data_IF_954556614771
#
_entry.id   IF_954556614771
#
_cell.length_a   1.000
_cell.length_b   1.000
_cell.length_c   1.000
_cell.angle_alpha   90.00
_cell.angle_beta   90.00
_cell.angle_gamma   90.00
#
_symmetry.space_group_name_H-M   'P 1'
#
loop_
_entity.id
_entity.type
_entity.pdbx_description
1 polymer ?
#
# COMPACT_ATOMS: atom_id res chain seq x y z
N UNK A 1 -4.72 36.65 -3.42
CA UNK A 1 -5.08 35.16 -4.87
C UNK A 1 -3.82 35.77 -5.69
N UNK A 2 -3.57 36.80 -5.81
CA UNK A 2 -2.19 37.23 -6.70
C UNK A 2 -0.82 36.00 -6.42
N UNK A 3 -0.91 35.61 -4.73
CA UNK A 3 0.33 34.78 -4.88
C UNK A 3 0.24 33.31 -5.48
N UNK A 4 -1.08 32.91 -5.83
CA UNK A 4 -0.89 31.56 -5.95
C UNK A 4 -0.41 30.87 -7.39
N UNK A 5 -0.98 32.13 -8.08
CA UNK A 5 -0.20 32.08 -10.23
C UNK A 5 0.55 32.72 -9.66
N UNK A 6 1.23 33.56 -9.21
CA UNK A 6 3.07 33.67 -9.48
C UNK A 6 3.95 32.35 -9.05
N UNK A 7 3.09 31.89 -8.31
CA UNK A 7 3.95 30.33 -8.19
C UNK A 7 4.06 29.08 -9.79
N UNK A 8 2.51 29.30 -9.94
CA UNK A 8 2.75 28.59 -11.02
C UNK A 8 3.17 29.21 -12.34
N UNK A 9 3.22 30.34 -12.41
CA UNK A 9 3.96 30.77 -13.93
C UNK A 9 4.85 31.98 -12.96
N UNK A 10 5.87 31.66 -12.60
CA UNK A 10 7.10 32.48 -11.95
C UNK A 10 7.42 33.62 -13.14
N UNK A 11 7.63 34.84 -12.83
CA UNK A 11 8.35 35.99 -13.72
C UNK A 11 9.98 35.86 -14.00
N UNK A 12 10.16 35.39 -14.86
CA UNK A 12 11.34 35.13 -15.03
C UNK A 12 12.31 36.44 -15.72
N UNK A 13 11.79 36.97 -16.39
CA UNK A 13 12.12 38.38 -17.29
C UNK A 13 11.91 39.69 -15.87
N UNK A 14 12.85 40.66 -15.72
CA UNK A 14 13.01 41.77 -15.05
C UNK A 14 11.91 42.55 -16.54
N UNK A 15 10.52 43.01 -15.89
CA UNK A 15 9.73 44.11 -16.14
C UNK A 15 9.91 44.84 -15.30
N UNK A 16 10.50 46.06 -15.22
CA UNK A 16 10.01 47.29 -14.15
C UNK A 16 8.31 47.93 -13.98
N UNK A 17 7.63 48.00 -13.31
CA UNK A 17 6.76 48.63 -12.61
C UNK A 17 6.42 49.85 -13.28
N UNK A 18 7.52 50.19 -13.84
CA UNK A 18 8.04 51.93 -14.03
C UNK A 18 7.03 52.27 -14.94
N UNK A 19 6.83 52.87 -14.76
CA UNK A 19 5.69 54.67 -15.87
C UNK A 19 6.94 54.39 -16.94
N UNK A 20 7.02 53.75 -18.07
CA UNK A 20 7.78 54.29 -19.17
C UNK A 20 7.23 56.33 -19.87
N UNK A 21 7.96 57.00 -19.33
CA UNK A 21 7.74 57.92 -19.59
C UNK A 21 6.46 58.20 -21.07
N UNK A 22 5.74 59.27 -21.05
CA UNK A 22 4.60 59.18 -22.06
C UNK A 22 4.37 58.98 -23.33
N UNK A 23 5.73 58.72 -23.78
CA UNK A 23 6.23 58.76 -25.06
C UNK A 23 5.81 57.27 -25.53
N UNK A 24 5.30 56.27 -24.82
CA UNK A 24 5.35 54.99 -25.05
C UNK A 24 4.31 54.49 -26.27
N UNK A 25 5.09 55.04 -27.78
CA UNK A 25 3.99 54.49 -29.24
C UNK A 25 4.05 53.07 -29.04
N UNK A 26 2.45 51.89 -29.02
CA UNK A 26 2.73 51.44 -29.65
C UNK A 26 2.49 50.54 -30.85
N UNK A 27 2.18 51.68 -31.81
CA UNK A 27 2.09 51.38 -33.07
C UNK A 27 3.50 51.66 -33.94
N UNK A 28 4.35 51.97 -33.14
CA UNK A 28 6.00 51.65 -33.45
C UNK A 28 6.83 50.50 -33.55
N UNK A 29 7.85 50.01 -34.19
CA UNK A 29 8.31 48.74 -33.96
C UNK A 29 9.02 49.31 -32.47
N UNK A 30 9.38 48.40 -31.53
CA UNK A 30 9.79 48.18 -30.39
C UNK A 30 11.72 48.72 -30.42
N UNK A 31 12.61 49.32 -29.87
CA UNK A 31 13.51 49.41 -30.14
C UNK A 31 14.58 49.10 -28.84
N UNK A 32 13.83 48.56 -27.80
CA UNK A 32 14.45 47.95 -26.77
C UNK A 32 13.73 47.13 -25.97
N UNK A 33 14.34 45.64 -25.23
CA UNK A 33 13.43 44.49 -24.99
C UNK A 33 12.21 44.82 -23.71
N UNK A 34 12.56 46.10 -22.97
CA UNK A 34 11.78 46.27 -21.69
C UNK A 34 10.62 46.91 -22.94
N UNK A 35 10.77 47.80 -23.51
CA UNK A 35 9.52 48.30 -25.13
C UNK A 35 8.69 46.98 -25.18
N UNK A 36 9.31 45.99 -25.81
CA UNK A 36 8.97 44.51 -26.15
C UNK A 36 8.03 44.13 -25.62
N UNK A 37 8.49 43.96 -24.36
CA UNK A 37 7.96 42.82 -22.82
C UNK A 37 6.69 43.70 -22.70
N UNK A 38 6.71 45.32 -22.08
CA UNK A 38 5.38 46.04 -22.25
C UNK A 38 4.63 45.80 -22.73
N UNK A 39 5.00 45.80 -24.44
CA UNK A 39 3.60 45.68 -25.86
C UNK A 39 3.14 44.51 -25.45
N UNK A 40 3.97 43.11 -25.05
CA UNK A 40 3.54 42.13 -25.10
C UNK A 40 2.65 41.52 -24.02
N UNK A 41 2.95 41.89 -22.37
CA UNK A 41 1.88 42.47 -21.49
C UNK A 41 0.98 43.06 -21.87
N UNK A 42 0.75 44.28 -22.92
CA UNK A 42 -0.44 44.49 -23.38
C UNK A 42 -1.58 44.10 -24.43
N UNK A 43 -0.36 43.56 -25.14
CA UNK A 43 -1.63 42.40 -25.78
C UNK A 43 -2.21 41.56 -25.32
N UNK A 44 -1.13 40.87 -24.40
CA UNK A 44 -1.99 39.34 -23.77
C UNK A 44 -2.89 39.46 -22.81
N UNK A 45 -3.08 40.63 -22.28
CA UNK A 45 -3.98 41.71 -21.60
C UNK A 45 -5.32 42.01 -22.05
N UNK A 46 -5.10 41.99 -23.97
CA UNK A 46 -6.72 42.45 -24.33
C UNK A 46 -6.38 40.34 -24.90
N UNK A 47 -6.24 39.80 -24.86
CA UNK A 47 -6.44 38.29 -25.14
C UNK A 47 -7.44 38.24 -24.09
N UNK A 48 -9.05 37.12 -24.44
CA UNK A 48 -9.23 36.62 -23.42
C UNK A 48 -8.44 35.34 -22.65
N UNK A 49 -8.44 35.29 -21.30
CA UNK A 49 -7.76 34.57 -20.41
C UNK A 49 -7.88 33.15 -20.63
N UNK A 50 -9.05 32.65 -21.29
CA UNK A 50 -9.72 31.30 -21.14
C UNK A 50 -10.59 31.53 -22.43
N UNK A 51 -9.76 31.00 -23.35
CA UNK A 51 -10.94 30.45 -24.84
C UNK A 51 -11.16 29.02 -24.45
N UNK A 52 -12.37 28.37 -25.11
CA UNK A 52 -13.13 27.03 -25.69
C UNK A 52 -13.23 26.81 -26.88
N UNK A 53 -12.27 25.73 -27.28
CA UNK A 53 -12.59 25.66 -28.64
C UNK A 53 -14.10 24.39 -28.84
N UNK A 54 -14.77 24.90 -29.92
CA UNK A 54 -15.91 23.80 -29.75
C UNK A 54 -15.44 22.66 -30.69
N UNK A 55 -15.41 21.01 -30.03
CA UNK A 55 -14.80 19.99 -30.39
C UNK A 55 -16.06 19.27 -31.22
N UNK A 56 -16.37 18.40 -31.50
CA UNK A 56 -17.25 17.08 -32.23
C UNK A 56 -17.01 16.10 -31.00
N UNK A 57 -17.61 15.90 -29.59
CA UNK A 57 -17.62 15.11 -28.86
C UNK A 57 -17.11 13.37 -29.23
N UNK A 58 -18.32 13.38 -30.47
CA UNK A 58 -18.26 12.06 -31.45
C UNK A 58 -16.92 11.74 -31.79
N UNK A 59 -15.52 12.55 -31.69
CA UNK A 59 -14.84 12.08 -32.53
C UNK A 59 -13.56 11.61 -31.72
N UNK A 60 -14.24 12.30 -30.35
CA UNK A 60 -13.13 12.08 -28.80
C UNK A 60 -13.72 10.31 -28.29
N UNK A 61 -14.89 10.17 -28.56
CA UNK A 61 -15.95 8.85 -27.97
C UNK A 61 -15.17 7.62 -28.47
N UNK A 62 -14.44 7.41 -29.66
CA UNK A 62 -14.44 6.72 -30.38
C UNK A 62 -12.95 5.64 -30.01
N UNK A 63 -12.35 6.18 -29.67
CA UNK A 63 -10.79 5.26 -28.68
C UNK A 63 -10.55 5.55 -27.05
N UNK A 64 -11.34 5.62 -26.53
CA UNK A 64 -11.46 6.17 -25.30
C UNK A 64 -11.05 4.60 -24.51
N UNK A 65 -9.70 4.69 -23.78
CA UNK A 65 -9.35 3.28 -22.98
C UNK A 65 -10.22 2.77 -21.89
N UNK A 66 -10.29 2.04 -21.48
CA UNK A 66 -10.84 1.78 -20.41
C UNK A 66 -9.85 1.99 -18.93
N UNK A 67 -10.57 2.19 -18.00
CA UNK A 67 -9.61 2.12 -16.86
C UNK A 67 -9.82 0.90 -15.80
N UNK A 68 -9.06 0.05 -15.72
CA UNK A 68 -9.48 -0.73 -15.04
C UNK A 68 -9.73 -1.37 -13.65
N UNK A 69 -10.74 -1.10 -12.76
CA UNK A 69 -10.85 -0.90 -11.45
C UNK A 69 -10.54 -2.65 -11.07
N UNK A 70 -9.97 -2.79 -9.76
CA UNK A 70 -10.31 -3.96 -9.20
C UNK A 70 -11.54 -4.27 -8.47
N UNK A 71 -11.93 -5.26 -8.71
CA UNK A 71 -13.48 -5.59 -8.17
C UNK A 71 -13.16 -6.00 -6.86
N UNK A 72 -14.36 -5.87 -6.34
CA UNK A 72 -14.60 -5.86 -4.44
C UNK A 72 -14.22 -7.15 -4.39
N UNK A 73 -15.06 -7.30 -3.35
CA UNK A 73 -15.14 -8.75 -2.71
C UNK A 73 -16.59 -9.02 -3.18
N UNK A 74 -16.95 -10.29 -3.23
CA UNK A 74 -18.16 -11.31 -3.50
C UNK A 74 -19.00 -10.91 -1.96
N UNK A 75 -20.13 -10.88 -2.82
CA UNK A 75 -20.98 -10.44 -1.35
C UNK A 75 -21.57 -11.93 -1.32
N UNK A 76 -21.31 -12.12 0.29
CA UNK A 76 -21.46 -13.70 0.98
C UNK A 76 -23.14 -14.46 0.03
N UNK A 77 -22.93 -15.61 0.26
CA UNK A 77 -24.79 -16.32 -0.44
C UNK A 77 -25.16 -16.04 0.86
N UNK A 78 -26.68 -16.43 0.41
CA UNK A 78 -28.03 -15.94 1.52
C UNK A 78 -27.80 -17.03 2.87
N UNK A 79 -28.07 -16.49 3.78
CA UNK A 79 -28.31 -17.31 5.16
C UNK A 79 -26.30 -17.29 5.46
N UNK A 80 -25.63 -17.15 4.98
CA UNK A 80 -23.81 -17.05 5.39
C UNK A 80 -23.21 -15.31 5.74
N UNK A 81 -23.85 -14.53 5.37
CA UNK A 81 -23.55 -13.50 5.89
C UNK A 81 -23.74 -12.85 7.58
N UNK A 82 -22.50 -12.00 8.00
CA UNK A 82 -22.39 -12.41 9.65
C UNK A 82 -23.34 -10.95 9.72
N UNK A 83 -23.75 -11.22 11.24
CA UNK A 83 -24.59 -9.87 11.65
C UNK A 83 -23.72 -9.05 11.83
N UNK A 84 -24.15 -7.40 11.77
CA UNK A 84 -23.50 -6.21 12.22
C UNK A 84 -23.00 -6.34 13.38
N UNK A 85 -23.34 -7.18 14.52
CA UNK A 85 -23.41 -7.29 15.78
C UNK A 85 -22.24 -8.15 16.03
N UNK A 86 -22.19 -9.36 15.41
CA UNK A 86 -20.96 -10.18 14.99
C UNK A 86 -19.33 -9.29 14.50
N UNK A 87 -19.89 -8.74 13.50
CA UNK A 87 -18.53 -7.78 12.88
C UNK A 87 -18.42 -7.06 14.05
N UNK A 88 -18.63 -6.28 14.98
CA UNK A 88 -17.93 -4.88 15.63
C UNK A 88 -17.74 -5.78 16.89
N UNK A 89 -17.96 -7.03 17.08
CA UNK A 89 -17.46 -7.98 18.32
C UNK A 89 -16.11 -8.44 17.91
N UNK A 90 -15.93 -9.01 16.49
CA UNK A 90 -14.44 -9.58 15.98
C UNK A 90 -13.35 -8.55 15.93
N UNK A 91 -13.82 -7.24 15.27
CA UNK A 91 -13.06 -6.05 15.07
C UNK A 91 -12.65 -5.40 16.41
N UNK A 92 -13.43 -5.32 17.58
CA UNK A 92 -13.29 -4.83 19.23
C UNK A 92 -12.11 -6.18 19.71
N UNK A 93 -12.46 -7.59 19.46
CA UNK A 93 -11.88 -8.79 20.21
C UNK A 93 -10.28 -8.60 19.25
N UNK A 94 -10.33 -8.49 17.90
CA UNK A 94 -8.76 -8.09 17.17
C UNK A 94 -8.21 -7.24 17.30
N UNK A 95 -8.74 -5.82 17.94
CA UNK A 95 -7.79 -4.51 18.95
C UNK A 95 -7.01 -5.16 19.84
N UNK A 96 -8.21 -5.69 20.54
CA UNK A 96 -7.39 -6.50 22.04
C UNK A 96 -6.52 -7.22 22.15
N UNK A 97 -6.32 -8.42 20.71
CA UNK A 97 -5.52 -8.91 20.79
C UNK A 97 -3.90 -8.19 20.24
N UNK A 98 -4.08 -7.43 19.16
CA UNK A 98 -3.37 -6.54 18.14
C UNK A 98 -2.37 -5.73 19.72
N UNK A 99 -3.07 -4.97 20.53
CA UNK A 99 -3.06 -4.46 21.62
C UNK A 99 -1.71 -5.31 22.50
N UNK A 100 -2.34 -6.82 22.98
CA UNK A 100 -1.63 -7.67 23.49
C UNK A 100 -0.43 -7.64 22.87
N UNK A 101 -0.38 -8.69 22.14
CA UNK A 101 0.65 -8.88 20.86
C UNK A 101 1.59 -7.24 21.05
N UNK A 102 1.22 -6.37 20.65
CA UNK A 102 2.34 -5.40 21.17
C UNK A 102 2.58 -4.99 21.57
N UNK A 103 2.13 -4.72 23.08
CA UNK A 103 2.63 -4.83 24.91
C UNK A 103 3.46 -6.17 24.93
N UNK A 104 3.54 -6.94 24.84
CA UNK A 104 4.43 -8.48 25.04
C UNK A 104 5.48 -8.62 24.09
N UNK A 105 5.45 -7.62 22.81
CA UNK A 105 6.66 -7.89 21.82
C UNK A 105 7.83 -8.13 22.09
N UNK A 106 8.40 -7.20 23.11
CA UNK A 106 9.69 -7.28 23.44
C UNK A 106 10.18 -8.55 23.87
N UNK A 107 9.15 -8.83 24.88
CA UNK A 107 9.12 -9.80 25.68
C UNK A 107 9.48 -11.74 25.15
N UNK A 108 8.56 -11.40 24.44
CA UNK A 108 8.85 -13.00 23.29
C UNK A 108 9.59 -12.33 22.36
N UNK A 109 10.18 -11.79 21.84
CA UNK A 109 11.65 -11.04 21.30
C UNK A 109 12.71 -11.98 21.79
N UNK A 110 13.00 -11.26 22.88
CA UNK A 110 13.69 -11.97 23.79
C UNK A 110 13.95 -13.17 24.76
N UNK A 111 13.04 -14.06 24.01
CA UNK A 111 12.95 -15.93 24.78
C UNK A 111 13.72 -16.25 23.50
N UNK A 112 14.44 -17.12 23.65
CA UNK A 112 14.93 -18.13 23.20
C UNK A 112 13.92 -19.44 22.21
N UNK A 113 14.30 -19.34 21.53
CA UNK A 113 13.53 -20.34 20.55
C UNK A 113 14.33 -21.91 20.47
N UNK A 114 13.07 -22.59 21.02
CA UNK A 114 14.14 -24.13 20.72
C UNK A 114 15.03 -24.12 19.47
N UNK A 115 15.84 -25.44 19.32
CA UNK A 115 17.06 -25.33 18.59
C UNK A 115 16.15 -25.70 17.14
N UNK A 116 14.99 -26.30 17.10
CA UNK A 116 14.30 -27.14 16.07
C UNK A 116 14.00 -26.00 15.03
N UNK A 117 13.77 -24.40 15.79
CA UNK A 117 13.58 -23.36 14.70
C UNK A 117 14.41 -22.73 14.17
N UNK A 118 14.50 -22.82 13.13
CA UNK A 118 15.19 -22.05 12.08
C UNK A 118 14.50 -21.40 11.19
N UNK A 119 14.05 -20.14 11.14
CA UNK A 119 13.87 -19.06 10.35
C UNK A 119 13.76 -19.04 9.22
N UNK A 120 13.13 -19.23 7.88
CA UNK A 120 13.81 -19.33 6.54
C UNK A 120 13.94 -17.08 6.18
N UNK A 121 14.70 -17.19 5.54
CA UNK A 121 15.44 -15.74 4.92
C UNK A 121 14.13 -15.07 4.05
N UNK A 122 14.07 -13.69 4.16
CA UNK A 122 12.77 -13.10 3.60
C UNK A 122 12.55 -12.93 2.05
N UNK A 123 13.36 -13.86 1.47
CA UNK A 123 13.32 -14.16 0.01
C UNK A 123 12.92 -15.33 -0.35
N UNK A 124 12.49 -16.31 0.62
CA UNK A 124 12.47 -17.92 0.61
C UNK A 124 11.40 -18.12 0.72
N UNK A 125 10.45 -17.73 -0.76
CA UNK A 125 8.85 -18.47 -0.68
C UNK A 125 8.78 -19.61 -0.42
N UNK A 126 9.65 -20.56 -0.90
CA UNK A 126 9.21 -22.10 -0.41
C UNK A 126 9.60 -22.63 0.51
N UNK A 127 10.08 -21.97 1.27
CA UNK A 127 10.80 -22.23 2.48
C UNK A 127 10.23 -21.90 3.61
N UNK A 128 9.47 -20.65 3.79
CA UNK A 128 8.38 -20.17 4.44
C UNK A 128 7.10 -20.69 4.49
N UNK A 129 6.50 -21.19 2.89
CA UNK A 129 5.33 -22.17 2.78
C UNK A 129 5.74 -23.46 3.82
N UNK A 130 7.10 -24.15 3.36
CA UNK A 130 7.35 -25.12 4.23
C UNK A 130 7.43 -25.07 5.92
N UNK A 131 7.35 -23.56 6.00
CA UNK A 131 7.66 -23.31 7.74
C UNK A 131 6.21 -22.94 8.40
N UNK A 132 5.42 -22.77 7.31
CA UNK A 132 3.95 -22.27 8.27
C UNK A 132 2.93 -23.71 7.92
N UNK A 133 3.07 -24.32 6.67
CA UNK A 133 2.12 -25.02 6.14
C UNK A 133 2.88 -26.68 6.98
N UNK A 134 3.99 -26.98 6.78
CA UNK A 134 4.47 -28.26 7.13
C UNK A 134 4.79 -28.86 5.55
N UNK A 135 5.61 -30.18 5.84
CA UNK A 135 5.59 -30.77 3.96
C UNK A 135 4.54 -31.39 3.80
N UNK A 136 4.08 -32.32 4.63
CA UNK A 136 2.85 -32.88 4.76
C UNK A 136 1.58 -32.06 3.69
N UNK A 137 1.43 -30.89 3.53
CA UNK A 137 0.67 -30.35 2.79
C UNK A 137 1.26 -29.63 1.58
N UNK A 138 2.51 -29.29 1.28
CA UNK A 138 3.45 -28.88 0.38
C UNK A 138 3.48 -30.61 -0.87
N UNK A 139 3.71 -31.62 0.09
CA UNK A 139 4.01 -32.79 -1.03
C UNK A 139 2.58 -33.40 -0.71
N UNK A 140 1.66 -33.41 -1.07
CA UNK A 140 0.31 -34.50 -1.62
C UNK A 140 0.77 -34.68 -2.99
N UNK A 141 2.03 -35.10 -3.39
CA UNK A 141 2.00 -36.26 -4.50
C UNK A 141 3.05 -37.17 -4.56
N UNK A 142 3.85 -37.75 -3.44
CA UNK A 142 4.68 -38.96 -3.35
C UNK A 142 3.88 -40.03 -1.94
N UNK A 143 3.56 -40.83 -2.44
CA UNK A 143 3.29 -41.91 -1.82
C UNK A 143 4.51 -42.57 -1.01
N UNK A 144 3.63 -43.10 0.28
CA UNK A 144 3.94 -43.68 1.13
C UNK A 144 5.73 -44.25 1.81
N UNK A 145 5.74 -44.55 3.15
CA UNK A 145 7.07 -45.07 3.83
C UNK A 145 7.99 -43.50 4.18
N UNK A 146 7.43 -43.58 5.95
CA UNK A 146 7.98 -44.81 7.09
C UNK A 146 7.43 -44.20 8.41
N UNK A 147 6.96 -45.08 8.68
CA UNK A 147 6.42 -44.88 10.56
C UNK A 147 8.33 -44.78 10.94
N UNK A 148 8.60 -43.94 11.81
CA UNK A 148 9.05 -43.61 13.16
C UNK A 148 8.88 -43.51 14.17
N UNK A 149 8.80 -44.04 15.10
CA UNK A 149 7.81 -43.74 16.52
C UNK A 149 8.91 -42.80 17.65
N UNK A 150 7.92 -41.57 17.12
CA UNK A 150 8.83 -40.52 18.32
C UNK A 150 7.71 -39.97 18.95
N UNK A 151 7.47 -39.74 20.39
CA UNK A 151 6.27 -39.15 20.86
C UNK A 151 6.37 -37.28 20.69
N UNK A 152 7.27 -37.14 20.17
CA UNK A 152 7.32 -35.55 19.68
C UNK A 152 7.14 -35.40 18.55
N UNK A 153 6.21 -34.04 18.92
CA UNK A 153 5.73 -33.44 17.35
C UNK A 153 6.17 -32.90 17.03
N UNK A 154 6.42 -33.84 15.35
CA UNK A 154 7.43 -33.03 14.47
C UNK A 154 6.70 -32.33 13.59
N UNK A 155 7.28 -30.32 13.57
CA UNK A 155 6.87 -29.67 13.31
C UNK A 155 7.22 -29.48 12.14
N UNK A 156 8.65 -29.89 11.19
CA UNK A 156 8.82 -30.45 9.84
C UNK A 156 7.95 -30.70 9.63
N UNK A 157 6.90 -32.14 9.45
CA UNK A 157 5.83 -32.37 8.95
C UNK A 157 4.72 -32.21 8.63
N UNK A 158 4.41 -31.19 9.79
CA UNK A 158 3.03 -30.32 10.08
C UNK A 158 3.11 -28.64 9.83
N UNK A 159 4.32 -28.16 9.77
CA UNK A 159 4.56 -26.87 9.82
C UNK A 159 4.32 -26.28 11.44
N UNK A 160 5.46 -25.25 11.40
CA UNK A 160 5.22 -24.55 12.38
C UNK A 160 4.09 -23.35 12.97
N UNK A 161 3.27 -23.63 14.71
CA UNK A 161 2.35 -23.00 14.31
C UNK A 161 2.66 -21.35 14.30
N UNK A 162 1.97 -20.51 14.27
CA UNK A 162 2.28 -18.86 14.24
C UNK A 162 2.45 -18.57 15.78
N UNK A 163 3.39 -18.68 16.81
CA UNK A 163 3.84 -18.69 18.24
C UNK A 163 4.04 -17.40 17.92
N UNK A 164 3.69 -16.40 19.58
CA UNK A 164 4.05 -14.96 19.50
C UNK A 164 5.76 -15.09 19.90
N UNK A 165 6.76 -16.31 19.92
CA UNK A 165 8.05 -16.50 19.56
C UNK A 165 8.84 -15.80 18.83
N UNK A 166 7.60 -16.64 17.82
CA UNK A 166 8.17 -16.45 15.79
C UNK A 166 7.98 -15.43 15.84
N UNK A 167 6.28 -14.82 15.88
CA UNK A 167 5.91 -13.49 15.01
C UNK A 167 6.56 -12.40 15.42
N UNK A 168 7.07 -12.03 16.54
CA UNK A 168 7.57 -11.18 17.13
C UNK A 168 8.52 -10.86 16.92
N UNK A 169 9.35 -11.79 16.23
CA UNK A 169 10.39 -11.65 15.42
C UNK A 169 10.95 -11.09 14.15
N UNK A 170 9.33 -11.63 13.55
CA UNK A 170 9.39 -11.11 11.60
C UNK A 170 9.49 -9.63 12.08
N UNK A 171 9.92 -8.96 11.33
CA UNK A 171 9.81 -7.46 10.97
C UNK A 171 9.02 -7.35 10.05
N UNK A 172 8.52 -5.84 9.43
CA UNK A 172 7.45 -5.46 8.71
C UNK A 172 7.70 -6.20 7.04
N UNK A 173 8.53 -5.95 6.89
CA UNK A 173 8.52 -6.42 5.37
C UNK A 173 8.57 -7.68 5.13
N UNK A 174 9.14 -8.61 6.22
CA UNK A 174 8.91 -10.16 6.57
C UNK A 174 7.84 -10.59 6.85
N UNK A 175 6.92 -9.92 7.38
CA UNK A 175 5.55 -9.66 7.59
C UNK A 175 4.61 -9.63 6.20
N UNK A 176 4.80 -8.68 5.59
CA UNK A 176 4.27 -8.53 4.64
C UNK A 176 4.79 -9.66 3.15
N UNK A 177 5.74 -9.80 2.88
CA UNK A 177 5.96 -10.54 2.36
C UNK A 177 5.78 -12.48 2.64
N UNK A 178 5.64 -12.09 4.13
CA UNK A 178 5.10 -13.76 4.53
C UNK A 178 3.23 -14.10 3.98
N UNK A 179 2.69 -12.67 4.22
CA UNK A 179 2.05 -12.93 3.76
C UNK A 179 0.87 -12.76 2.44
N UNK A 180 1.88 -12.18 1.70
CA UNK A 180 1.91 -12.09 0.17
C UNK A 180 2.16 -14.19 -0.38
N UNK A 181 2.96 -14.85 -0.01
CA UNK A 181 3.59 -15.85 -0.20
C UNK A 181 2.57 -17.11 -0.01
N UNK A 182 1.52 -16.39 1.23
CA UNK A 182 0.34 -17.21 1.58
C UNK A 182 -1.02 -16.75 1.16
N UNK A 183 -1.00 -15.85 0.48
CA UNK A 183 -2.37 -15.26 -0.40
C UNK A 183 -2.02 -15.91 -1.54
N UNK A 184 -0.94 -16.15 -2.55
CA UNK A 184 -0.56 -16.83 -3.59
C UNK A 184 -0.60 -18.26 -3.16
N UNK A 185 -0.18 -18.86 -2.18
CA UNK A 185 -0.56 -20.56 -1.87
C UNK A 185 -1.97 -20.63 -1.76
N UNK A 186 -2.84 -19.48 -1.38
CA UNK A 186 -4.25 -20.00 -1.24
C UNK A 186 -4.98 -19.47 -2.25
N UNK A 187 -4.83 -18.75 -3.01
CA UNK A 187 -4.95 -19.04 -4.73
C UNK A 187 -4.92 -20.10 -4.98
N UNK A 188 -3.84 -21.23 -4.86
CA UNK A 188 -3.64 -22.08 -6.02
C UNK A 188 -3.87 -23.39 -4.97
N UNK A 189 -4.40 -23.08 -4.08
CA UNK A 189 -4.91 -24.71 -3.25
C UNK A 189 -5.99 -24.26 -2.15
N UNK A 190 -6.30 -25.67 -1.67
CA UNK A 190 -7.35 -25.39 -1.14
C UNK A 190 -7.60 -24.81 0.50
N UNK A 191 -8.36 -24.31 1.60
CA UNK A 191 -8.53 -23.50 2.88
C UNK A 191 -8.02 -24.22 3.63
N UNK A 192 -6.98 -24.42 4.66
CA UNK A 192 -6.21 -25.01 5.71
C UNK A 192 -6.89 -24.03 6.86
N UNK A 193 -7.52 -24.60 7.72
CA UNK A 193 -7.59 -23.45 9.67
C UNK A 193 -6.31 -23.34 9.92
N UNK A 194 -5.32 -23.97 9.80
CA UNK A 194 -3.77 -23.53 9.66
C UNK A 194 -3.13 -22.37 9.27
N UNK A 195 -3.82 -22.12 8.03
CA UNK A 195 -3.43 -20.98 6.88
C UNK A 195 -4.35 -19.46 7.83
N UNK A 196 -5.37 -19.70 8.04
CA UNK A 196 -6.27 -18.90 8.71
C UNK A 196 -5.57 -18.26 10.06
N UNK A 197 -5.07 -19.08 10.71
CA UNK A 197 -4.37 -18.68 11.91
C UNK A 197 -2.96 -18.36 11.97
N UNK A 198 -2.22 -18.31 11.08
CA UNK A 198 -1.39 -17.37 10.44
C UNK A 198 -1.89 -16.40 9.53
N UNK A 199 -2.14 -16.06 8.25
CA UNK A 199 -2.85 -14.85 8.08
C UNK A 199 -3.55 -14.32 9.15
N UNK A 200 -4.17 -14.33 10.39
CA UNK A 200 -5.04 -13.54 11.38
C UNK A 200 -3.76 -13.27 12.28
N UNK A 201 -2.88 -14.21 12.80
CA UNK A 201 -1.61 -13.40 13.41
C UNK A 201 -0.98 -12.61 12.38
N UNK A 202 -0.29 -12.83 11.27
CA UNK A 202 0.32 -12.46 10.61
C UNK A 202 -0.54 -10.51 10.21
N UNK A 203 -1.55 -10.88 10.15
CA UNK A 203 -2.40 -9.32 10.29
C UNK A 203 -2.20 -9.00 11.75
N UNK A 204 -2.45 -9.57 12.33
CA UNK A 204 -2.35 -8.61 13.97
C UNK A 204 -0.80 -8.35 14.25
N UNK A 205 0.39 -8.60 13.44
CA UNK A 205 1.59 -7.77 13.57
C UNK A 205 2.02 -7.04 12.43
N UNK A 206 0.92 -6.68 11.10
CA UNK A 206 1.06 -6.18 10.51
C UNK A 206 0.44 -4.94 10.41
N UNK A 207 -0.70 -4.56 11.21
CA UNK A 207 -1.32 -3.17 11.50
C UNK A 207 -0.50 -2.91 12.50
N UNK A 208 0.77 -3.39 12.87
CA UNK A 208 1.41 -2.67 14.55
C UNK A 208 2.49 -1.40 14.13
N UNK A 209 2.47 -1.51 12.23
CA UNK A 209 3.72 -0.67 12.16
C UNK A 209 2.90 0.63 11.32
N UNK A 210 2.15 0.10 10.47
CA UNK A 210 1.09 1.45 9.61
C UNK A 210 0.46 2.50 10.20
N UNK A 211 0.65 2.27 11.79
CA UNK A 211 0.51 3.79 13.01
C UNK A 211 1.14 4.59 13.59
N UNK A 212 2.63 3.70 13.60
CA UNK A 212 4.08 4.51 13.82
C UNK A 212 3.96 5.42 13.32
N UNK A 213 3.83 5.73 11.52
CA UNK A 213 4.35 6.72 10.58
C UNK A 213 3.46 7.73 10.30
N UNK A 214 2.40 7.85 11.00
CA UNK A 214 1.47 8.18 10.59
C UNK A 214 0.87 9.32 11.84
N UNK A 215 1.58 9.25 12.59
CA UNK A 215 1.18 10.54 14.24
C UNK A 215 2.08 11.55 14.00
N UNK A 216 2.99 12.22 13.39
CA UNK A 216 3.68 12.99 12.82
C UNK A 216 3.76 13.77 11.57
N UNK A 217 2.72 13.98 11.82
CA UNK A 217 2.15 15.15 10.42
C UNK A 217 0.79 15.77 10.95
N UNK A 218 0.60 16.09 11.23
CA UNK A 218 -0.38 17.57 12.23
C UNK A 218 -0.44 18.12 13.45
N UNK A 219 0.53 18.67 12.92
CA UNK A 219 0.86 20.40 13.86
C UNK A 219 0.67 21.61 13.38
N UNK A 220 0.16 22.42 13.80
CA UNK A 220 0.23 23.94 13.75
C UNK A 220 -1.00 24.13 12.40
#
# INVERSE_FOLDING_TARGET
MESVVEELMPRLLPVEDCDLAEDFDPTVPPRTPQEYLKRVQIEAAKCPDVVVAQIDPKKLKKKQTVNISLSGCQPAPEGYSPTLKWQQQQVSHFSTIRQSVNKHRDHWKAQHLDSNVTMPTTDDEEGWKKFCLGEKLYLELTDQISRDESPGIDYVQIGFPPLLSIVSRMNQATVTSVLEYLTNWLVEKEFTPELMALCFVSLSGEAIITRGSLSNSTTG
#
